data_IF_459632183368
#
_entry.id   IF_459632183368
#
_cell.length_a   1.000
_cell.length_b   1.000
_cell.length_c   1.000
_cell.angle_alpha   90.00
_cell.angle_beta   90.00
_cell.angle_gamma   90.00
#
_symmetry.space_group_name_H-M   'P 1'
#
loop_
_entity.id
_entity.type
_entity.pdbx_description
1 polymer ?
#
# COMPACT_ATOMS: atom_id res chain seq x y z
N UNK A 1 -27.03 18.33 31.22
CA UNK A 1 -26.43 16.77 31.25
C UNK A 1 -26.47 16.49 29.70
N UNK A 2 -25.48 15.93 29.81
CA UNK A 2 -25.55 15.19 28.01
C UNK A 2 -25.63 13.41 28.50
N UNK A 3 -26.50 13.40 28.14
CA UNK A 3 -26.87 12.01 28.01
C UNK A 3 -26.49 10.90 27.08
N UNK A 4 -25.73 10.58 27.25
CA UNK A 4 -24.62 9.30 26.59
C UNK A 4 -25.94 8.27 26.72
N UNK A 5 -25.73 7.70 25.43
CA UNK A 5 -26.43 6.53 24.72
C UNK A 5 -25.08 5.23 24.74
N UNK A 6 -25.68 4.60 26.15
CA UNK A 6 -24.60 3.34 25.96
C UNK A 6 -24.73 2.20 24.87
N UNK A 7 -23.86 1.93 24.56
CA UNK A 7 -23.93 1.14 23.22
C UNK A 7 -23.37 -0.14 24.06
N UNK A 8 -24.60 -1.49 23.02
CA UNK A 8 -24.44 -2.68 23.86
C UNK A 8 -23.00 -3.75 23.03
N UNK A 9 -23.12 -4.13 23.61
CA UNK A 9 -21.77 -5.66 23.40
C UNK A 9 -21.09 -6.05 21.86
N UNK A 10 -22.64 -6.12 21.32
CA UNK A 10 -22.62 -6.31 20.21
C UNK A 10 -22.31 -5.08 19.05
N UNK A 11 -22.75 -4.02 19.37
CA UNK A 11 -22.43 -2.59 19.08
C UNK A 11 -21.22 -2.42 19.17
N UNK A 12 -20.32 -2.46 19.90
CA UNK A 12 -18.90 -2.63 20.39
C UNK A 12 -17.83 -3.11 19.90
N UNK A 13 -18.54 -4.83 19.59
CA UNK A 13 -18.27 -5.60 18.55
C UNK A 13 -17.71 -5.47 16.96
N UNK A 14 -18.93 -4.55 16.40
CA UNK A 14 -18.65 -4.48 15.19
C UNK A 14 -18.11 -3.06 15.02
N UNK A 15 -17.92 -2.30 16.02
CA UNK A 15 -16.81 -1.16 16.21
C UNK A 15 -15.07 -1.51 15.67
N UNK A 16 -14.99 -2.66 16.88
CA UNK A 16 -13.47 -3.06 16.61
C UNK A 16 -13.34 -4.03 15.34
N UNK A 17 -14.17 -4.81 14.87
CA UNK A 17 -14.16 -5.58 13.94
C UNK A 17 -13.97 -4.43 12.34
N UNK A 18 -14.90 -3.35 12.70
CA UNK A 18 -14.51 -2.28 11.56
C UNK A 18 -12.83 -2.03 11.78
N UNK A 19 -12.30 -1.96 12.48
CA UNK A 19 -10.66 -1.20 12.76
C UNK A 19 -10.06 -2.72 12.51
N UNK A 20 -10.07 -3.39 12.83
CA UNK A 20 -9.35 -4.71 12.73
C UNK A 20 -9.33 -5.06 10.37
N UNK A 21 -10.54 -4.74 9.64
CA UNK A 21 -10.94 -4.62 8.66
C UNK A 21 -10.15 -3.53 8.28
N UNK A 22 -10.20 -2.27 8.72
CA UNK A 22 -9.63 -1.23 7.98
C UNK A 22 -8.56 -0.98 7.46
N UNK A 23 -7.86 -1.89 8.84
CA UNK A 23 -6.06 -2.22 9.08
C UNK A 23 -6.05 -3.11 8.06
N UNK A 24 -6.75 -4.20 8.26
CA UNK A 24 -6.69 -5.56 6.76
C UNK A 24 -6.28 -4.80 5.24
N UNK A 25 -7.43 -3.96 5.55
CA UNK A 25 -7.29 -3.20 3.83
C UNK A 25 -6.33 -2.54 3.49
N UNK A 26 -6.12 -1.62 4.27
CA UNK A 26 -4.56 -0.68 4.31
C UNK A 26 -3.41 -1.98 4.18
N UNK A 27 -3.37 -2.46 5.13
CA UNK A 27 -2.07 -3.23 4.95
C UNK A 27 -1.92 -4.16 3.67
N UNK A 28 -3.42 -4.51 3.09
CA UNK A 28 -3.35 -5.10 1.99
C UNK A 28 -3.04 -4.39 0.56
N UNK A 29 -3.58 -3.43 0.30
CA UNK A 29 -3.35 -2.28 -0.62
C UNK A 29 -1.92 -2.02 -0.36
N UNK A 30 -1.19 -1.48 0.61
CA UNK A 30 -0.03 -1.16 0.87
C UNK A 30 0.96 -2.41 0.35
N UNK A 31 0.56 -3.81 0.41
CA UNK A 31 1.94 -5.06 0.13
C UNK A 31 1.64 -5.21 -1.11
N UNK A 32 -0.01 -5.16 -2.12
CA UNK A 32 -0.06 -5.17 -3.52
C UNK A 32 0.44 -4.12 -3.73
N UNK A 33 0.39 -2.64 -3.47
CA UNK A 33 1.04 -1.39 -4.24
C UNK A 33 2.84 -1.76 -4.13
N UNK A 34 3.20 -2.39 -3.27
CA UNK A 34 4.62 -2.59 -3.47
C UNK A 34 4.91 -3.29 -4.04
N UNK A 35 4.78 -4.74 -4.37
CA UNK A 35 4.71 -5.85 -5.00
C UNK A 35 4.22 -5.44 -6.83
N UNK A 36 3.90 -4.58 -7.04
CA UNK A 36 3.16 -3.74 -8.17
C UNK A 36 4.09 -2.98 -8.36
N UNK A 37 4.99 -2.43 -7.50
CA UNK A 37 5.90 -0.90 -8.06
C UNK A 37 7.23 -1.49 -7.87
N UNK A 38 7.58 -2.95 -7.07
CA UNK A 38 8.71 -3.60 -7.07
C UNK A 38 9.33 -3.99 -8.40
N UNK A 39 7.99 -4.78 -8.89
CA UNK A 39 8.00 -5.17 -10.58
C UNK A 39 8.12 -4.00 -11.51
N UNK A 40 7.23 -3.06 -11.79
CA UNK A 40 6.86 -1.99 -12.77
C UNK A 40 8.42 -1.05 -12.80
N UNK A 41 8.71 -1.29 -11.36
CA UNK A 41 9.99 0.38 -11.30
C UNK A 41 11.02 -0.53 -11.52
N UNK A 42 11.10 -2.01 -11.03
CA UNK A 42 12.57 -2.87 -11.36
C UNK A 42 12.24 -3.07 -13.34
N UNK A 43 11.60 -3.08 -13.77
CA UNK A 43 11.56 -3.17 -15.22
C UNK A 43 11.61 -1.49 -15.80
N UNK A 44 11.47 -0.32 -15.29
CA UNK A 44 11.96 1.05 -15.99
C UNK A 44 12.64 0.93 -15.68
N UNK A 45 13.35 0.98 -14.70
CA UNK A 45 15.05 1.07 -14.01
C UNK A 45 15.65 0.23 -14.98
N UNK A 46 15.83 -1.36 -15.38
CA UNK A 46 16.51 -2.13 -16.65
C UNK A 46 16.64 -1.55 -17.27
N UNK A 47 15.62 -1.44 -17.85
CA UNK A 47 15.14 0.05 -19.68
C UNK A 47 16.47 0.76 -19.53
N UNK A 48 15.82 1.76 -18.42
CA UNK A 48 17.10 3.14 -18.33
C UNK A 48 18.33 2.68 -18.44
N UNK A 49 18.73 1.46 -17.68
CA UNK A 49 20.06 1.34 -17.07
C UNK A 49 20.69 0.65 -18.51
N UNK A 50 19.66 0.25 -19.11
CA UNK A 50 20.51 -0.95 -20.38
C UNK A 50 20.92 0.25 -21.61
N UNK A 51 19.76 1.72 -21.80
CA UNK A 51 20.14 2.55 -22.65
C UNK A 51 21.54 3.36 -22.20
N UNK A 52 21.49 3.42 -21.15
CA UNK A 52 22.54 4.04 -20.47
C UNK A 52 23.79 3.41 -20.35
N UNK A 53 23.98 2.03 -19.81
CA UNK A 53 25.31 1.65 -19.67
C UNK A 53 24.67 -0.22 -20.50
N UNK A 54 25.12 -0.94 -21.02
CA UNK A 54 24.86 -1.80 -21.28
C UNK A 54 25.10 -3.32 -20.14
N UNK A 55 24.09 -4.15 -19.41
CA UNK A 55 24.63 -4.47 -18.77
C UNK A 55 24.93 -4.32 -17.17
N UNK A 56 25.79 -3.75 -17.16
CA UNK A 56 26.22 -3.15 -15.47
C UNK A 56 24.97 -2.06 -15.25
N UNK A 57 24.62 -1.43 -16.26
CA UNK A 57 23.07 -0.04 -15.98
C UNK A 57 22.18 -1.05 -15.66
N UNK A 58 21.66 -2.26 -16.55
CA UNK A 58 20.79 -2.91 -16.63
C UNK A 58 20.36 -3.45 -15.60
N UNK A 59 21.69 -4.32 -14.66
CA UNK A 59 21.38 -4.53 -13.30
C UNK A 59 21.07 -3.69 -12.42
N UNK A 60 22.40 -2.29 -11.80
CA UNK A 60 22.14 -1.48 -11.47
C UNK A 60 20.73 -0.44 -11.76
N UNK A 61 20.14 -0.42 -12.55
CA UNK A 61 19.09 -0.01 -12.81
C UNK A 61 17.79 -0.84 -12.46
N UNK A 62 18.03 -1.99 -12.51
CA UNK A 62 16.73 -2.34 -12.46
C UNK A 62 16.68 -2.54 -10.45
N UNK A 63 17.94 -2.89 -10.03
CA UNK A 63 17.79 -2.59 -8.55
C UNK A 63 17.21 -1.56 -7.70
N UNK A 64 17.99 -0.05 -8.50
CA UNK A 64 17.29 0.90 -8.33
C UNK A 64 16.09 1.16 -8.37
N UNK A 65 15.41 0.65 -9.51
CA UNK A 65 13.91 1.06 -9.80
C UNK A 65 13.17 0.05 -9.07
N UNK A 66 13.38 -1.25 -8.82
CA UNK A 66 12.59 -2.03 -8.17
C UNK A 66 12.18 -1.54 -6.68
N UNK A 67 13.38 -0.87 -6.09
CA UNK A 67 13.89 -0.01 -4.49
C UNK A 67 12.43 1.07 -4.54
N UNK A 68 13.07 1.83 -4.93
CA UNK A 68 12.18 3.16 -5.65
C UNK A 68 10.61 2.52 -5.74
N UNK A 69 10.50 2.09 -6.67
CA UNK A 69 9.20 1.44 -6.95
C UNK A 69 8.51 0.57 -5.67
N UNK A 70 9.03 -0.10 -4.98
CA UNK A 70 8.60 -0.63 -3.62
C UNK A 70 7.73 0.78 -3.50
N UNK A 71 8.50 1.49 -2.87
CA UNK A 71 8.16 2.33 -1.72
C UNK A 71 7.10 3.74 -2.39
N UNK A 72 7.61 3.87 -3.81
CA UNK A 72 6.26 4.96 -4.40
C UNK A 72 5.06 3.73 -4.15
N UNK A 73 5.12 2.31 -4.62
CA UNK A 73 3.96 1.55 -4.74
C UNK A 73 3.33 1.19 -3.22
N UNK A 74 3.92 0.92 -2.46
CA UNK A 74 3.55 1.20 -1.18
C UNK A 74 3.14 2.58 -0.53
N UNK A 75 3.33 3.31 -1.02
CA UNK A 75 2.79 4.83 -0.49
C UNK A 75 1.35 4.89 -0.87
N UNK A 76 1.56 4.40 -2.50
CA UNK A 76 0.37 4.63 -2.92
C UNK A 76 -0.52 3.98 -3.09
N UNK A 77 -0.65 2.25 -2.55
CA UNK A 77 -1.31 1.28 -1.53
C UNK A 77 -1.72 1.71 -0.78
N UNK A 78 -0.81 2.27 0.08
CA UNK A 78 -1.48 2.74 1.68
C UNK A 78 -2.73 3.90 1.72
N UNK A 79 -2.55 4.76 0.85
CA UNK A 79 -3.34 5.82 0.27
C UNK A 79 -4.43 5.35 -0.35
N UNK A 80 -4.74 4.85 -1.01
CA UNK A 80 -5.77 4.06 -1.87
C UNK A 80 -6.52 3.51 -0.94
N UNK A 81 -5.60 2.51 -0.10
CA UNK A 81 -6.61 1.62 1.24
C UNK A 81 -7.07 2.42 2.32
N UNK A 82 -6.69 3.28 2.69
CA UNK A 82 -7.42 4.42 3.57
C UNK A 82 -8.65 5.20 3.05
N UNK A 83 -8.45 5.36 2.03
CA UNK A 83 -9.44 5.78 0.89
C UNK A 83 -10.93 5.04 1.18
N UNK A 84 -10.24 3.43 0.55
CA UNK A 84 -11.51 2.56 0.15
C UNK A 84 -11.94 2.06 2.19
N UNK A 85 -10.95 2.51 3.15
CA UNK A 85 -11.65 2.08 4.25
C UNK A 85 -12.13 2.76 4.69
N UNK A 86 -12.26 4.48 4.52
CA UNK A 86 -12.69 5.64 4.54
C UNK A 86 -14.29 5.46 3.84
N UNK A 87 -14.28 5.12 2.82
CA UNK A 87 -15.26 4.70 1.90
C UNK A 87 -16.40 3.72 2.39
N UNK A 88 -15.59 2.74 2.90
CA UNK A 88 -16.69 1.68 3.67
C UNK A 88 -16.92 2.20 5.07
N UNK A 89 -16.21 3.22 5.48
CA UNK A 89 -16.60 3.46 6.94
C UNK A 89 -16.14 2.76 7.88
N UNK A 90 -15.49 1.98 7.74
CA UNK A 90 -14.23 1.04 8.31
C UNK A 90 -12.66 1.50 8.81
#
# INVERSE_FOLDING_TARGET
MNGFIELNQNELEIIDAGALWGNVLIGGCTVLGAVGGFLGGGVAGAAVGTVTFPIIGTVSGAAAGAWSGTCAGALAGAGTGAALATYWGI
#
